data_IF_583116808760
#
_entry.id   IF_583116808760
#
_cell.length_a   1.000
_cell.length_b   1.000
_cell.length_c   1.000
_cell.angle_alpha   90.00
_cell.angle_beta   90.00
_cell.angle_gamma   90.00
#
_symmetry.space_group_name_H-M   'P 1'
#
loop_
_entity.id
_entity.type
_entity.pdbx_description
1 polymer ?
#
# COMPACT_ATOMS: atom_id res chain seq x y z
N UNK A 1 19.48 -14.32 -4.87
CA UNK A 1 20.09 -13.72 -3.82
C UNK A 1 19.32 -12.05 -3.79
N UNK A 2 18.61 -12.07 -2.68
CA UNK A 2 17.72 -11.21 -2.08
C UNK A 2 18.67 -10.03 -1.52
N UNK A 3 20.14 -10.07 -2.03
CA UNK A 3 20.93 -9.09 -0.83
C UNK A 3 21.02 -7.56 -1.41
N UNK A 4 20.73 -7.79 -2.84
CA UNK A 4 20.52 -6.39 -3.31
C UNK A 4 19.75 -4.86 -2.89
N UNK A 5 18.66 -5.52 -2.13
CA UNK A 5 17.89 -4.48 -1.61
C UNK A 5 17.73 -3.85 0.00
N UNK A 6 18.75 -4.87 0.68
CA UNK A 6 18.47 -4.62 2.32
C UNK A 6 19.18 -3.53 2.89
N UNK A 7 21.11 -3.97 2.43
CA UNK A 7 22.09 -3.60 3.40
C UNK A 7 22.58 -1.65 2.98
N UNK A 8 22.34 -1.36 1.82
CA UNK A 8 23.00 -0.29 1.61
C UNK A 8 21.95 1.09 0.86
N UNK A 9 20.70 1.05 0.96
CA UNK A 9 19.55 1.25 0.35
C UNK A 9 18.44 1.99 1.17
N UNK A 10 18.94 3.16 1.50
CA UNK A 10 18.28 4.47 2.68
C UNK A 10 16.74 4.63 1.34
N UNK A 11 15.61 3.31 2.14
CA UNK A 11 14.45 4.08 1.42
C UNK A 11 13.03 4.69 2.21
N UNK A 12 12.26 4.98 1.54
CA UNK A 12 11.11 5.89 1.94
C UNK A 12 9.92 5.87 1.17
N UNK A 13 9.04 5.50 2.14
CA UNK A 13 7.94 5.88 1.32
C UNK A 13 7.18 6.80 1.61
N UNK A 14 6.64 7.96 1.24
CA UNK A 14 6.19 9.14 0.78
C UNK A 14 4.77 8.89 0.55
N UNK A 15 3.31 9.32 1.44
CA UNK A 15 1.89 9.27 0.94
C UNK A 15 0.90 10.31 1.93
N UNK A 16 0.36 10.57 0.74
CA UNK A 16 -0.31 11.54 1.82
C UNK A 16 -1.43 11.08 2.73
N UNK A 17 -1.79 9.77 2.58
CA UNK A 17 -2.97 8.84 3.51
C UNK A 17 -2.18 8.12 4.54
N UNK A 18 -2.66 6.90 5.32
CA UNK A 18 -2.44 6.61 6.53
C UNK A 18 -1.44 5.32 5.51
N UNK A 19 -0.39 4.54 5.65
CA UNK A 19 0.44 3.94 5.61
C UNK A 19 -0.39 2.47 5.72
N UNK A 20 -1.17 2.20 6.33
CA UNK A 20 -2.03 1.07 7.24
C UNK A 20 -2.88 0.37 6.26
N UNK A 21 -3.37 1.64 5.49
CA UNK A 21 -4.39 1.29 4.48
C UNK A 21 -3.77 -0.02 3.64
N UNK A 22 -4.95 -0.58 3.50
CA UNK A 22 -4.59 -1.60 2.12
C UNK A 22 -3.50 -2.84 2.35
N UNK A 23 -2.67 -2.85 3.94
CA UNK A 23 -1.75 -3.42 4.26
C UNK A 23 -0.41 -2.87 3.51
N UNK A 24 -0.24 -1.47 3.10
CA UNK A 24 1.32 -0.89 3.02
C UNK A 24 2.20 -0.95 3.75
N UNK A 25 1.62 -0.61 5.21
CA UNK A 25 2.37 0.02 5.75
C UNK A 25 3.60 -1.67 6.02
N UNK A 26 2.51 -2.70 6.44
CA UNK A 26 3.35 -4.14 6.13
C UNK A 26 4.35 -4.68 5.45
N UNK A 27 3.79 -4.41 4.27
CA UNK A 27 4.20 -4.85 2.46
C UNK A 27 5.74 -3.92 2.48
N UNK A 28 5.48 -3.05 2.67
CA UNK A 28 7.12 -1.94 2.69
C UNK A 28 8.21 -2.56 3.45
N UNK A 29 7.40 -2.38 4.69
CA UNK A 29 8.04 -2.92 6.05
C UNK A 29 8.97 -4.23 5.58
N UNK A 30 8.29 -4.69 5.35
CA UNK A 30 8.79 -6.56 5.07
C UNK A 30 9.75 -6.60 3.92
N UNK A 31 9.82 -5.67 3.14
CA UNK A 31 10.06 -6.15 1.71
C UNK A 31 11.73 -4.85 1.41
N UNK A 32 11.94 -4.23 2.65
CA UNK A 32 13.13 -3.59 2.67
C UNK A 32 13.07 -2.64 3.83
N UNK A 33 12.15 -2.60 4.86
CA UNK A 33 12.32 -1.90 5.60
C UNK A 33 12.37 -0.33 5.60
N UNK A 34 11.20 -0.09 5.11
CA UNK A 34 11.13 1.53 4.47
C UNK A 34 10.74 2.67 5.50
N UNK A 35 11.14 3.49 5.51
CA UNK A 35 10.45 4.81 6.99
C UNK A 35 8.97 4.96 6.12
N UNK A 36 8.02 5.62 6.91
CA UNK A 36 7.14 5.66 6.48
C UNK A 36 6.76 6.94 6.54
N UNK A 37 6.88 7.50 5.58
CA UNK A 37 6.26 9.55 5.85
C UNK A 37 4.94 9.32 5.49
N UNK A 38 4.06 8.88 6.12
CA UNK A 38 2.33 8.91 6.03
C UNK A 38 1.58 10.49 6.47
N UNK A 39 0.38 10.44 6.81
CA UNK A 39 -0.60 11.15 6.69
C UNK A 39 -0.07 11.34 8.73
N UNK A 40 0.10 10.41 9.49
CA UNK A 40 0.13 10.49 10.54
C UNK A 40 1.47 10.80 11.13
N UNK A 41 3.05 10.27 10.38
CA UNK A 41 4.18 11.30 10.05
C UNK A 41 3.87 12.92 9.84
N UNK A 42 3.16 12.99 9.23
CA UNK A 42 3.06 14.62 8.84
C UNK A 42 2.66 15.60 9.71
N UNK A 43 1.49 14.58 10.82
CA UNK A 43 1.24 15.67 12.00
C UNK A 43 2.15 15.44 12.96
N UNK A 44 2.19 14.23 13.16
CA UNK A 44 3.63 13.87 14.56
C UNK A 44 4.66 14.96 14.32
N UNK A 45 5.42 15.16 13.09
CA UNK A 45 6.44 15.75 12.82
C UNK A 45 6.09 17.36 12.34
N UNK A 46 4.75 17.67 12.87
CA UNK A 46 4.63 19.27 12.65
C UNK A 46 4.09 19.68 10.83
N UNK A 47 4.59 18.81 9.78
CA UNK A 47 4.26 19.59 8.60
C UNK A 47 3.29 20.08 8.42
N UNK A 48 1.98 19.35 9.19
CA UNK A 48 0.33 20.13 8.49
C UNK A 48 -0.03 19.99 10.01
N UNK A 49 -0.83 20.88 9.97
CA UNK A 49 -1.70 20.99 11.49
C UNK A 49 -2.51 19.91 11.52
N UNK A 50 -2.58 19.44 13.35
CA UNK A 50 -3.17 18.08 13.45
C UNK A 50 -4.45 17.59 13.57
N UNK A 51 -5.56 19.14 12.69
CA UNK A 51 -6.72 18.98 12.58
C UNK A 51 -6.57 19.13 11.23
N UNK A 52 -5.51 19.44 10.33
CA UNK A 52 -5.58 19.37 8.77
C UNK A 52 -6.15 17.61 7.92
N UNK A 53 -7.21 17.95 7.41
CA UNK A 53 -7.46 16.39 7.07
C UNK A 53 -8.03 16.80 5.93
N UNK A 54 -7.99 16.31 4.36
CA UNK A 54 -8.76 16.67 3.38
C UNK A 54 -8.31 15.24 2.90
N UNK A 55 -9.63 15.06 1.50
CA UNK A 55 -10.11 13.89 1.36
C UNK A 55 -9.14 12.50 1.87
N UNK A 56 -7.86 11.57 1.71
CA UNK A 56 -7.66 10.80 2.21
C UNK A 56 -6.59 10.96 3.27
N UNK A 57 -6.18 12.24 3.86
CA UNK A 57 -5.13 12.79 4.49
C UNK A 57 -4.73 14.18 4.14
N UNK A 58 -3.76 13.91 3.70
CA UNK A 58 -3.26 15.73 2.85
C UNK A 58 -2.93 15.32 1.68
N UNK A 59 -3.43 16.22 0.50
CA UNK A 59 -3.49 16.77 -1.01
C UNK A 59 -2.39 16.12 -1.64
N UNK A 60 -2.16 15.91 -2.90
CA UNK A 60 -0.58 15.46 -3.65
C UNK A 60 -0.05 17.22 -4.10
N UNK A 61 -0.61 18.08 -3.69
CA UNK A 61 0.11 19.42 -3.85
C UNK A 61 1.19 19.32 -2.91
N UNK A 62 0.61 18.97 -1.23
CA UNK A 62 1.63 18.67 -0.13
C UNK A 62 2.76 17.85 -0.43
N UNK A 63 1.99 16.66 -1.19
CA UNK A 63 2.74 15.54 -0.99
C UNK A 63 4.06 15.48 -1.66
N UNK A 64 3.99 16.44 -3.13
CA UNK A 64 4.88 17.23 -4.11
C UNK A 64 6.31 18.07 -3.39
N UNK A 65 5.56 19.10 -2.50
CA UNK A 65 6.13 19.33 -1.41
C UNK A 65 7.37 18.75 -0.49
N UNK A 66 6.76 17.70 -0.17
CA UNK A 66 7.44 17.33 0.90
C UNK A 66 8.42 15.94 0.33
N UNK A 67 8.05 15.62 -1.00
CA UNK A 67 8.68 14.91 -1.60
C UNK A 67 10.74 16.07 -1.87
N UNK A 68 10.45 17.33 -2.67
CA UNK A 68 11.21 17.83 -2.54
C UNK A 68 12.34 17.80 -1.43
N UNK A 69 11.78 18.28 -0.46
CA UNK A 69 12.46 18.53 0.51
C UNK A 69 13.36 16.89 1.02
N UNK A 70 12.11 16.06 1.27
CA UNK A 70 13.26 14.76 1.21
C UNK A 70 14.11 14.40 0.25
N UNK A 71 13.55 14.89 -0.73
CA UNK A 71 14.94 14.42 -2.03
C UNK A 71 15.62 15.25 -1.88
N UNK A 72 16.36 16.49 -1.08
CA UNK A 72 17.10 17.26 -1.21
C UNK A 72 17.61 16.45 0.57
N UNK A 73 17.10 15.96 0.94
CA UNK A 73 17.65 15.88 2.51
C UNK A 73 18.45 14.35 1.91
N UNK A 74 17.75 13.55 1.37
CA UNK A 74 18.48 12.03 1.11
C UNK A 74 19.70 12.40 -0.02
N UNK A 75 19.70 12.76 -1.14
CA UNK A 75 20.95 13.83 -1.43
C UNK A 75 22.11 14.32 -0.93
N UNK A 76 21.79 14.57 0.71
CA UNK A 76 23.07 15.05 0.81
C UNK A 76 23.56 14.02 1.81
N UNK A 77 23.51 12.43 1.86
CA UNK A 77 23.96 11.42 2.63
C UNK A 77 25.05 10.85 1.23
N UNK A 78 25.82 10.14 1.54
CA UNK A 78 27.06 9.59 0.70
C UNK A 78 26.21 7.80 0.32
N UNK A 79 24.71 7.51 0.73
CA UNK A 79 24.10 6.44 0.99
C UNK A 79 23.02 6.34 -0.30
N UNK A 80 23.45 5.65 -1.19
CA UNK A 80 21.96 5.23 -2.54
C UNK A 80 20.53 5.55 -1.79
N UNK A 81 19.87 6.02 -2.34
CA UNK A 81 18.29 5.79 -1.87
C UNK A 81 16.88 5.90 -2.85
N UNK A 82 16.24 5.12 -2.17
CA UNK A 82 14.83 4.94 -2.68
C UNK A 82 13.89 6.11 -2.32
N UNK A 83 13.44 6.43 -2.99
CA UNK A 83 11.72 7.21 -2.32
C UNK A 83 10.79 6.80 -3.25
N UNK A 84 9.94 6.34 -2.61
CA UNK A 84 8.66 5.44 -3.17
C UNK A 84 7.53 6.56 -2.87
N UNK A 85 6.75 6.99 -3.93
CA UNK A 85 5.82 8.10 -3.57
C UNK A 85 4.11 7.25 -3.93
N UNK A 86 3.40 8.09 -3.59
CA UNK A 86 1.66 7.31 -4.03
C UNK A 86 0.92 8.84 -3.85
N UNK A 87 0.80 9.34 -5.14
CA UNK A 87 -0.13 10.55 -5.28
C UNK A 87 -1.99 9.84 -5.12
N UNK A 88 -2.74 10.65 -4.49
CA UNK A 88 -4.09 10.18 -3.89
C UNK A 88 -5.34 10.97 -4.59
N UNK A 89 -4.75 12.25 -5.10
CA UNK A 89 -5.52 13.27 -5.58
C UNK A 89 -6.90 12.73 -7.05
N UNK A 90 -6.32 11.86 -7.76
CA UNK A 90 -6.92 10.84 -8.87
C UNK A 90 -7.39 9.85 -8.36
N UNK A 91 -7.89 9.54 -6.46
CA UNK A 91 -8.34 8.17 -6.46
C UNK A 91 -9.71 8.47 -7.17
N UNK A 92 -10.96 7.50 -7.04
CA UNK A 92 -12.87 7.54 -7.24
C UNK A 92 -13.36 7.95 -6.00
N UNK A 93 -13.82 8.42 -6.19
CA UNK A 93 -15.05 9.13 -7.13
C UNK A 93 -14.52 10.60 -7.13
N UNK A 94 -14.54 10.86 -8.82
CA UNK A 94 -14.22 12.30 -9.14
C UNK A 94 -12.97 12.57 -8.44
N UNK A 95 -12.22 12.37 -8.00
CA UNK A 95 -10.73 12.81 -7.30
C UNK A 95 -11.12 13.82 -6.44
N UNK A 96 -10.10 15.03 -5.62
CA UNK A 96 -10.04 15.92 -4.94
C UNK A 96 -9.59 16.88 -5.85
N UNK A 97 -10.19 17.90 -6.03
CA UNK A 97 -9.88 19.60 -6.50
C UNK A 97 -9.16 20.55 -5.44
N UNK A 98 -7.89 20.20 -5.83
CA UNK A 98 -6.99 21.02 -4.83
C UNK A 98 -6.83 22.17 -5.76
N UNK A 99 -6.04 23.36 -5.16
CA UNK A 99 -6.49 25.03 -5.68
C UNK A 99 -5.81 25.03 -7.04
N UNK A 100 -4.93 24.18 -7.42
CA UNK A 100 -4.01 24.45 -8.70
C UNK A 100 -5.24 23.89 -9.89
N UNK A 101 -6.42 22.82 -9.48
CA UNK A 101 -7.21 21.79 -10.53
C UNK A 101 -7.67 23.42 -11.20
N UNK A 102 -7.30 22.95 -12.82
CA UNK A 102 -7.65 23.68 -13.80
C UNK A 102 -9.50 23.95 -14.18
N UNK A 103 -10.18 24.70 -14.78
CA UNK A 103 -11.62 24.81 -15.12
C UNK A 103 -11.44 24.24 -16.00
N UNK A 104 -10.76 23.33 -16.66
CA UNK A 104 -10.44 23.66 -18.50
C UNK A 104 -11.86 22.62 -19.12
N UNK A 105 -12.18 21.59 -18.22
CA UNK A 105 -13.04 20.73 -18.47
C UNK A 105 -14.13 20.14 -17.88
N UNK A 106 -15.31 19.97 -18.79
CA UNK A 106 -16.54 19.67 -18.43
C UNK A 106 -16.53 18.75 -16.80
N UNK A 107 -16.13 17.72 -17.05
CA UNK A 107 -16.13 16.86 -15.81
C UNK A 107 -15.22 17.33 -14.84
N UNK A 108 -15.54 17.45 -13.14
CA UNK A 108 -14.23 17.56 -12.28
C UNK A 108 -13.06 16.29 -12.25
N UNK A 109 -13.26 15.12 -12.60
CA UNK A 109 -12.19 14.33 -12.75
C UNK A 109 -11.25 14.52 -13.80
N UNK A 110 -11.99 14.78 -15.14
CA UNK A 110 -10.88 15.30 -16.19
C UNK A 110 -10.00 16.35 -15.63
N UNK A 111 -10.99 17.43 -15.14
CA UNK A 111 -10.21 18.78 -14.20
C UNK A 111 -9.10 17.98 -13.28
N UNK A 112 -8.90 17.20 -12.73
CA UNK A 112 -8.44 16.76 -11.41
C UNK A 112 -7.08 15.59 -11.93
N UNK A 113 -7.28 15.31 -13.13
CA UNK A 113 -6.56 14.18 -14.24
C UNK A 113 -5.51 15.21 -14.33
N UNK A 114 -6.03 16.23 -15.19
CA UNK A 114 -5.22 17.47 -15.61
C UNK A 114 -4.30 17.91 -14.94
N UNK A 115 -4.98 18.20 -13.32
CA UNK A 115 -4.18 18.69 -12.80
C UNK A 115 -2.87 17.51 -12.11
N UNK A 116 -3.05 17.03 -11.60
CA UNK A 116 -2.19 15.40 -11.36
C UNK A 116 -1.20 15.59 -12.20
N UNK A 117 -1.66 15.57 -13.62
CA UNK A 117 -0.32 15.26 -14.83
C UNK A 117 0.57 16.38 -14.89
N UNK A 118 -0.21 17.97 -14.40
CA UNK A 118 0.84 19.34 -14.02
C UNK A 118 1.65 18.79 -13.34
N UNK A 119 1.21 18.59 -12.10
CA UNK A 119 2.04 18.84 -10.58
C UNK A 119 3.17 17.28 -10.91
N UNK A 120 2.90 16.68 -11.51
CA UNK A 120 3.67 15.43 -11.97
C UNK A 120 5.18 15.73 -13.18
N UNK A 121 4.60 16.79 -13.57
CA UNK A 121 5.45 17.35 -14.69
C UNK A 121 6.30 18.22 -14.38
N UNK A 122 5.69 19.42 -13.22
CA UNK A 122 6.59 20.17 -12.56
C UNK A 122 7.49 19.52 -11.61
N UNK A 123 6.90 18.53 -11.20
CA UNK A 123 8.05 17.54 -10.50
C UNK A 123 9.11 17.33 -10.87
N UNK A 124 8.95 16.52 -12.27
CA UNK A 124 9.99 16.21 -12.84
C UNK A 124 10.92 17.06 -13.12
N UNK A 125 10.55 18.16 -13.86
CA UNK A 125 11.61 19.52 -14.17
C UNK A 125 12.40 20.14 -12.67
N UNK A 126 11.92 19.95 -11.88
CA UNK A 126 12.40 20.82 -10.61
C UNK A 126 13.75 18.99 -10.37
N UNK A 127 13.10 18.52 -10.61
CA UNK A 127 14.24 17.22 -10.18
C UNK A 127 15.02 17.05 -11.19
N UNK A 128 15.25 17.68 -12.67
CA UNK A 128 15.52 17.20 -13.58
C UNK A 128 16.52 18.47 -13.77
N UNK A 129 16.61 19.62 -12.76
CA UNK A 129 17.56 20.96 -12.33
C UNK A 129 18.59 20.14 -11.37
N UNK A 130 18.55 19.17 -10.20
CA UNK A 130 18.98 19.03 -9.22
C UNK A 130 20.35 18.31 -9.64
N UNK A 131 21.39 18.57 -9.07
CA UNK A 131 22.77 17.79 -8.92
C UNK A 131 22.26 16.34 -9.18
N UNK A 132 21.79 15.80 -8.54
CA UNK A 132 21.15 14.14 -8.34
C UNK A 132 20.44 13.78 -9.42
N UNK A 133 19.99 14.18 -10.45
CA UNK A 133 19.47 14.04 -11.48
C UNK A 133 20.13 12.76 -12.57
N UNK A 134 21.46 13.30 -12.44
CA UNK A 134 22.13 12.63 -13.52
C UNK A 134 22.17 10.66 -13.01
N UNK A 135 22.33 10.63 -12.04
CA UNK A 135 22.28 9.18 -10.76
C UNK A 135 21.27 8.38 -10.95
N UNK A 136 19.86 9.63 -10.85
CA UNK A 136 18.65 9.22 -10.82
C UNK A 136 17.91 8.22 -11.86
N UNK A 137 17.36 7.28 -11.73
CA UNK A 137 16.32 6.50 -12.09
C UNK A 137 14.52 6.67 -11.61
N UNK A 138 13.90 7.72 -12.74
CA UNK A 138 12.48 7.53 -12.41
C UNK A 138 11.62 7.03 -12.94
N UNK A 139 10.91 6.15 -12.19
CA UNK A 139 9.73 5.41 -12.44
C UNK A 139 8.70 6.10 -12.17
N UNK A 140 7.66 5.97 -13.12
CA UNK A 140 5.58 6.25 -13.05
C UNK A 140 5.32 5.29 -13.47
N UNK A 141 4.30 4.95 -12.63
CA UNK A 141 3.15 3.97 -13.23
C UNK A 141 2.02 4.22 -12.43
N UNK A 142 0.96 4.52 -13.00
CA UNK A 142 -0.03 3.93 -12.68
C UNK A 142 -0.64 2.97 -12.13
N UNK A 143 -1.14 2.52 -10.80
CA UNK A 143 -1.57 1.19 -10.00
C UNK A 143 -2.63 0.81 -10.86
N UNK A 144 -3.26 0.96 -11.14
CA UNK A 144 -4.96 0.28 -11.95
C UNK A 144 -5.70 1.53 -12.92
N UNK A 145 -6.57 1.38 -13.94
CA UNK A 145 -7.55 1.89 -14.51
C UNK A 145 -8.65 2.73 -13.29
N UNK A 146 -8.78 3.85 -13.97
CA UNK A 146 -10.21 4.12 -12.60
C UNK A 146 -10.94 3.55 -11.92
N UNK A 147 -11.88 3.68 -10.72
CA UNK A 147 -12.93 2.38 -10.50
C UNK A 147 -14.10 3.67 -10.76
N UNK A 148 -14.17 4.29 -11.12
CA UNK A 148 -15.44 5.61 -11.53
C UNK A 148 -15.85 5.10 -12.98
N UNK A 149 -17.05 4.12 -12.48
CA UNK A 149 -17.87 3.87 -14.04
C UNK A 149 -19.08 4.57 -14.58
N UNK A 150 -19.00 5.51 -13.66
CA UNK A 150 -19.81 6.56 -14.45
C UNK A 150 -19.06 7.51 -15.11
N UNK A 151 -17.96 7.98 -14.64
CA UNK A 151 -17.20 9.20 -15.60
C UNK A 151 -16.78 8.17 -16.68
N UNK A 152 -16.39 6.91 -16.74
CA UNK A 152 -15.77 6.03 -17.84
C UNK A 152 -16.89 5.93 -18.92
N UNK A 153 -18.36 5.61 -18.31
CA UNK A 153 -19.27 5.68 -19.59
C UNK A 153 -19.50 7.02 -20.35
N UNK A 154 -19.68 8.33 -19.06
CA UNK A 154 -19.89 9.09 -19.88
C UNK A 154 -18.61 9.77 -20.89
N UNK A 155 -17.39 9.98 -20.68
CA UNK A 155 -15.91 9.91 -21.52
C UNK A 155 -16.55 8.91 -23.04
N UNK A 156 -16.66 7.45 -22.67
CA UNK A 156 -16.31 6.62 -23.49
C UNK A 156 -17.94 5.98 -24.54
N UNK A 157 -18.86 6.99 -24.59
CA UNK A 157 -20.21 6.11 -24.47
C UNK A 157 -20.07 5.22 -25.85
N UNK A 158 -18.84 4.49 -26.73
CA UNK A 158 -19.21 3.68 -27.35
C UNK A 158 -18.07 2.81 -26.85
N UNK A 159 -17.78 2.88 -26.03
CA UNK A 159 -16.80 1.33 -25.18
C UNK A 159 -16.13 0.93 -25.93
N UNK A 160 -15.26 1.60 -27.25
CA UNK A 160 -14.22 1.50 -27.69
C UNK A 160 -13.00 1.41 -27.10
N UNK A 161 -12.77 2.39 -26.26
CA UNK A 161 -11.70 2.98 -25.54
C UNK A 161 -10.98 1.91 -24.73
N UNK A 162 -9.69 1.09 -25.04
CA UNK A 162 -9.11 0.17 -24.21
C UNK A 162 -8.33 0.83 -23.25
N UNK A 163 -8.82 1.00 -22.09
CA UNK A 163 -8.44 1.88 -20.87
C UNK A 163 -7.03 1.06 -20.46
N UNK A 164 -5.68 1.76 -20.10
CA UNK A 164 -4.92 1.90 -20.10
C UNK A 164 -3.92 2.73 -18.88
N UNK A 165 -3.09 2.10 -17.94
CA UNK A 165 -2.28 2.61 -17.09
C UNK A 165 -0.87 3.57 -17.57
N UNK A 166 -0.79 4.58 -17.55
CA UNK A 166 0.61 5.45 -17.93
C UNK A 166 1.85 4.41 -16.96
N UNK A 167 2.92 4.48 -17.78
CA UNK A 167 4.16 4.19 -17.52
C UNK A 167 5.40 4.61 -18.21
N UNK A 168 6.17 5.33 -17.19
CA UNK A 168 7.11 5.95 -18.23
C UNK A 168 8.72 5.59 -16.69
N UNK A 169 9.51 5.54 -17.83
CA UNK A 169 11.21 5.21 -17.63
C UNK A 169 11.75 6.30 -17.65
N UNK A 170 12.54 7.22 -17.19
CA UNK A 170 12.94 8.07 -17.15
C UNK A 170 14.63 8.27 -16.62
N UNK A 171 15.62 8.39 -17.43
CA UNK A 171 16.87 8.05 -17.02
C UNK A 171 17.36 6.64 -16.42
N UNK A 172 16.88 5.84 -17.45
CA UNK A 172 17.08 4.39 -17.23
C UNK A 172 18.51 3.76 -17.67
N UNK A 173 19.50 3.29 -16.63
CA UNK A 173 20.91 2.48 -17.40
C UNK A 173 20.63 1.78 -18.28
N UNK A 174 19.35 1.29 -19.02
CA UNK A 174 18.91 0.25 -19.89
C UNK A 174 18.68 0.98 -20.85
N UNK A 175 19.23 0.98 -22.31
CA UNK A 175 18.24 0.98 -23.43
C UNK A 175 17.53 0.17 -23.60
N UNK A 176 16.43 0.41 -24.59
CA UNK A 176 15.36 -0.55 -24.85
C UNK A 176 16.05 -1.09 -26.60
N UNK A 177 16.13 -2.39 -26.69
CA UNK A 177 16.07 -2.84 -27.99
C UNK A 177 15.59 -3.13 -28.96
N UNK A 178 14.25 -2.81 -29.27
CA UNK A 178 12.60 -2.51 -29.61
C UNK A 178 11.74 -2.11 -28.78
N UNK A 179 11.23 -1.14 -29.62
CA UNK A 179 10.69 -0.40 -28.43
C UNK A 179 9.47 0.30 -28.95
N UNK A 180 8.93 -0.01 -29.98
CA UNK A 180 7.39 0.84 -30.18
C UNK A 180 6.37 -0.40 -30.24
N UNK A 181 5.10 -0.41 -29.98
CA UNK A 181 4.44 -0.92 -29.56
C UNK A 181 4.22 -2.02 -28.77
N UNK A 182 4.75 -1.94 -27.97
CA UNK A 182 4.99 -3.33 -26.83
C UNK A 182 3.88 -3.38 -26.35
N UNK A 183 3.07 -4.36 -26.24
CA UNK A 183 1.99 -5.17 -25.41
C UNK A 183 2.57 -5.74 -24.03
N UNK A 184 1.96 -4.97 -22.66
CA UNK A 184 2.41 -5.29 -21.54
C UNK A 184 1.49 -5.16 -20.83
N UNK A 185 1.72 -5.45 -19.42
CA UNK A 185 1.08 -5.14 -18.19
C UNK A 185 2.13 -5.04 -16.93
N UNK A 186 1.08 -4.46 -15.53
CA UNK A 186 1.88 -4.36 -14.60
C UNK A 186 2.83 -5.45 -13.73
N UNK A 187 2.96 -6.70 -14.10
CA UNK A 187 3.37 -7.31 -14.17
C UNK A 187 5.30 -7.03 -14.71
N UNK A 188 5.07 -6.79 -15.72
CA UNK A 188 6.26 -6.51 -16.34
C UNK A 188 7.38 -4.97 -15.74
N UNK A 189 6.78 -4.23 -14.67
CA UNK A 189 7.39 -3.12 -14.17
C UNK A 189 8.39 -3.51 -13.22
N UNK A 190 8.32 -4.43 -12.66
CA UNK A 190 9.49 -4.92 -11.45
C UNK A 190 10.73 -5.85 -12.19
N UNK A 191 10.85 -6.43 -12.88
CA UNK A 191 11.86 -6.79 -13.84
C UNK A 191 12.43 -5.46 -14.61
N UNK A 192 11.54 -4.48 -15.53
CA UNK A 192 12.15 -3.34 -15.97
C UNK A 192 12.39 -2.78 -14.77
N UNK A 193 11.89 -1.95 -13.82
CA UNK A 193 12.69 -0.95 -12.98
C UNK A 193 13.89 -1.67 -12.54
N UNK A 194 13.97 -3.28 -12.41
CA UNK A 194 15.39 -3.44 -11.99
C UNK A 194 16.25 -3.39 -12.76
N UNK A 195 16.04 -3.60 -14.48
CA UNK A 195 17.34 -3.30 -15.33
C UNK A 195 17.18 -2.11 -16.10
N UNK A 196 16.20 -1.29 -15.85
CA UNK A 196 16.50 0.41 -14.84
C UNK A 196 17.63 0.64 -14.57
N UNK A 197 17.93 0.58 -13.33
CA UNK A 197 18.62 0.43 -12.56
C UNK A 197 20.03 0.01 -12.57
N UNK A 198 19.75 -0.74 -14.23
CA UNK A 198 21.78 -1.60 -14.33
C UNK A 198 21.19 -3.04 -13.69
N UNK A 199 20.50 -3.72 -13.16
CA UNK A 199 20.24 -5.15 -13.15
C UNK A 199 20.19 -5.65 -14.11
N UNK A 200 21.34 -6.95 -14.29
CA UNK A 200 20.97 -7.83 -15.03
C UNK A 200 20.05 -9.05 -14.84
N UNK A 201 19.15 -9.37 -15.66
CA UNK A 201 17.97 -10.27 -15.17
C UNK A 201 18.27 -11.76 -16.14
N UNK A 202 18.74 -12.85 -15.17
CA UNK A 202 19.05 -14.22 -16.44
C UNK A 202 17.52 -14.45 -17.19
N UNK A 203 17.85 -14.45 -18.93
CA UNK A 203 15.90 -14.88 -19.35
C UNK A 203 15.57 -13.63 -19.45
N UNK A 204 15.89 -12.41 -18.66
CA UNK A 204 15.13 -11.05 -18.85
C UNK A 204 13.14 -11.34 -18.42
N UNK A 205 13.62 -12.71 -17.23
CA UNK A 205 12.26 -12.49 -16.85
C UNK A 205 12.32 -12.50 -15.33
N UNK A 206 10.62 -12.42 -14.08
CA UNK A 206 11.35 -12.86 -12.81
C UNK A 206 9.38 -12.58 -13.01
N UNK A 207 9.49 -13.84 -12.52
CA UNK A 207 8.15 -14.12 -12.14
C UNK A 207 7.14 -14.19 -13.65
N UNK A 208 6.09 -13.45 -13.26
CA UNK A 208 5.38 -13.26 -14.70
C UNK A 208 5.52 -12.23 -15.46
N UNK A 209 6.57 -11.10 -14.73
CA UNK A 209 6.79 -10.12 -15.82
C UNK A 209 8.59 -10.66 -16.83
N UNK A 210 8.83 -9.40 -17.51
CA UNK A 210 9.34 -9.44 -18.72
C UNK A 210 10.00 -8.02 -18.72
N UNK A 211 11.13 -8.01 -18.75
CA UNK A 211 11.97 -6.58 -19.08
C UNK A 211 11.75 -6.10 -20.12
N UNK A 212 10.99 -5.16 -20.24
CA UNK A 212 10.38 -4.41 -21.49
C UNK A 212 11.75 -3.54 -21.77
N UNK A 213 12.96 -2.98 -21.78
CA UNK A 213 14.06 -3.14 -22.00
C UNK A 213 14.88 -4.52 -23.00
N UNK A 214 14.28 -5.50 -22.67
CA UNK A 214 14.75 -6.60 -23.80
C UNK A 214 14.19 -6.76 -24.73
N UNK A 215 14.69 -7.72 -25.83
CA UNK A 215 13.97 -8.30 -27.00
C UNK A 215 13.11 -9.09 -26.70
N UNK A 216 12.60 -10.09 -25.36
CA UNK A 216 12.02 -11.04 -25.08
C UNK A 216 10.66 -10.63 -24.99
N UNK A 217 9.82 -11.41 -25.72
CA UNK A 217 8.48 -10.83 -25.73
C UNK A 217 7.42 -11.27 -23.99
N UNK A 218 6.74 -10.23 -23.83
CA UNK A 218 5.67 -10.81 -22.56
C UNK A 218 4.88 -11.68 -22.69
N UNK A 219 4.83 -11.93 -21.92
CA UNK A 219 3.10 -12.84 -21.53
C UNK A 219 1.90 -12.86 -22.66
N UNK A 220 1.73 -11.14 -22.60
CA UNK A 220 0.69 -10.89 -23.53
C UNK A 220 1.27 -10.68 -24.67
N UNK A 221 2.44 -10.57 -25.31
CA UNK A 221 2.70 -10.70 -26.82
C UNK A 221 2.84 -11.91 -27.08
N UNK A 222 3.19 -13.27 -26.14
CA UNK A 222 3.34 -14.66 -26.44
C UNK A 222 1.91 -14.90 -26.61
N UNK A 223 1.05 -14.97 -25.52
CA UNK A 223 -0.26 -15.83 -25.29
C UNK A 223 -1.68 -14.94 -25.70
N UNK A 224 -1.29 -13.73 -25.79
CA UNK A 224 -2.55 -12.75 -26.11
C UNK A 224 -3.91 -12.65 -24.67
N UNK A 225 -3.89 -11.55 -24.59
CA UNK A 225 -4.64 -11.05 -23.26
C UNK A 225 -5.50 -12.69 -23.16
N UNK A 226 -6.12 -12.98 -23.99
CA UNK A 226 -7.53 -13.66 -23.60
C UNK A 226 -7.41 -14.75 -22.41
N UNK A 227 -5.88 -15.05 -23.07
CA UNK A 227 -5.54 -16.48 -22.49
C UNK A 227 -4.53 -16.12 -21.12
N UNK A 228 -4.47 -14.85 -21.04
CA UNK A 228 -3.33 -14.57 -19.68
C UNK A 228 -4.83 -14.52 -18.81
N UNK A 229 -5.76 -13.64 -18.99
CA UNK A 229 -6.46 -13.85 -17.91
C UNK A 229 -7.15 -14.83 -17.75
N UNK A 230 -7.54 -15.31 -18.88
CA UNK A 230 -7.94 -16.88 -18.27
C UNK A 230 -7.53 -17.88 -17.35
N UNK A 231 -5.85 -18.02 -17.63
CA UNK A 231 -4.81 -18.52 -16.84
C UNK A 231 -5.10 -18.30 -15.15
N UNK A 232 -4.72 -16.79 -15.43
CA UNK A 232 -4.81 -15.88 -14.20
C UNK A 232 -5.93 -15.83 -13.31
N UNK A 233 -7.25 -16.43 -13.90
CA UNK A 233 -8.46 -16.89 -13.24
C UNK A 233 -8.61 -18.35 -12.86
N UNK A 234 -7.42 -18.70 -12.88
CA UNK A 234 -7.55 -20.12 -12.19
C UNK A 234 -6.82 -20.56 -10.80
N UNK A 235 -7.68 -21.13 -10.07
CA UNK A 235 -6.95 -21.30 -8.42
C UNK A 235 -5.45 -22.23 -8.48
N UNK A 236 -4.49 -21.50 -8.13
CA UNK A 236 -3.02 -21.92 -7.74
C UNK A 236 -3.16 -23.17 -6.95
N UNK A 237 -3.20 -24.16 -7.56
CA UNK A 237 -2.69 -25.32 -6.27
C UNK A 237 -1.90 -25.23 -5.91
N UNK A 238 -0.70 -24.48 -6.17
CA UNK A 238 0.61 -24.05 -5.37
C UNK A 238 0.35 -23.42 -3.98
N UNK A 239 -0.29 -22.11 -4.43
CA UNK A 239 -0.81 -21.24 -2.96
C UNK A 239 -1.84 -21.97 -2.09
N UNK A 240 -2.72 -22.90 -3.14
CA UNK A 240 -3.48 -23.41 -2.00
C UNK A 240 -2.87 -24.79 -1.36
N UNK A 241 -1.87 -25.40 -1.66
CA UNK A 241 -0.81 -25.92 -0.85
C UNK A 241 -0.05 -25.31 0.24
N UNK A 242 0.56 -24.52 -0.21
CA UNK A 242 1.39 -23.31 0.61
C UNK A 242 0.25 -23.03 1.91
N UNK A 243 -0.84 -22.36 1.54
CA UNK A 243 -1.68 -21.86 2.65
C UNK A 243 -2.23 -23.25 3.50
N UNK A 244 -2.18 -24.35 3.31
CA UNK A 244 -2.73 -25.67 3.72
C UNK A 244 -1.43 -25.82 4.83
N UNK A 245 -0.15 -25.75 4.43
CA UNK A 245 0.49 -26.53 5.14
C UNK A 245 1.04 -25.43 6.19
N UNK A 246 0.73 -23.91 6.10
CA UNK A 246 0.59 -23.01 7.72
C UNK A 246 -0.46 -23.33 8.51
N UNK A 247 -1.34 -24.02 8.16
CA UNK A 247 -2.25 -24.77 9.17
C UNK A 247 -1.70 -25.52 10.12
N UNK A 248 -0.48 -26.42 9.71
CA UNK A 248 -0.21 -27.61 10.29
C UNK A 248 1.38 -27.73 10.55
N UNK A 249 2.17 -26.36 10.72
CA UNK A 249 3.41 -25.83 10.96
C UNK A 249 3.68 -24.85 11.94
N UNK A 250 3.97 -25.26 12.96
CA UNK A 250 4.06 -23.97 14.21
C UNK A 250 4.79 -22.70 13.74
N UNK A 251 6.03 -23.35 13.27
CA UNK A 251 7.19 -22.11 12.27
C UNK A 251 6.14 -21.15 11.37
N UNK A 252 5.21 -21.64 10.53
CA UNK A 252 4.39 -21.11 9.68
C UNK A 252 3.09 -20.27 10.65
N UNK A 253 2.80 -20.81 11.59
CA UNK A 253 2.18 -19.78 12.58
C UNK A 253 2.38 -18.63 12.61
N UNK A 254 3.42 -18.57 13.05
CA UNK A 254 4.39 -17.03 13.48
C UNK A 254 4.80 -16.35 12.51
N UNK A 255 4.51 -17.06 10.84
CA UNK A 255 4.34 -16.31 9.75
C UNK A 255 3.18 -15.81 9.66
N UNK A 256 1.96 -16.44 9.75
CA UNK A 256 0.48 -16.03 9.79
C UNK A 256 0.41 -14.98 11.25
N UNK A 257 1.32 -14.92 11.87
CA UNK A 257 1.25 -14.05 13.16
C UNK A 257 0.47 -14.71 14.43
N UNK A 258 0.61 -15.85 14.55
CA UNK A 258 0.24 -16.79 16.02
C UNK A 258 1.38 -17.16 16.05
N UNK A 259 1.41 -16.75 17.94
CA UNK A 259 2.72 -17.19 18.43
C UNK A 259 2.13 -18.27 19.03
N UNK A 260 2.84 -19.42 18.92
CA UNK A 260 2.61 -20.65 19.89
C UNK A 260 2.71 -20.28 21.23
N UNK A 261 1.54 -20.68 21.70
CA UNK A 261 1.66 -20.04 23.45
C UNK A 261 1.25 -18.54 23.92
N UNK A 262 1.09 -18.01 22.63
CA UNK A 262 0.24 -16.84 22.79
C UNK A 262 -1.48 -16.66 22.80
N UNK A 263 -1.55 -16.96 24.24
CA UNK A 263 -3.31 -16.68 24.63
C UNK A 263 -3.32 -15.75 25.26
N UNK A 264 -4.34 -14.68 25.42
CA UNK A 264 -5.15 -14.05 26.18
C UNK A 264 -6.68 -14.52 26.09
N UNK A 265 -7.24 -13.93 27.29
CA UNK A 265 -8.82 -13.79 27.59
C UNK A 265 -9.26 -12.68 27.02
N UNK A 266 -10.16 -12.65 25.95
CA UNK A 266 -11.19 -11.38 25.43
C UNK A 266 -12.29 -11.44 26.59
N UNK A 267 -12.87 -10.26 26.70
CA UNK A 267 -14.51 -10.04 26.85
C UNK A 267 -14.83 -8.77 25.99
N UNK A 268 -15.82 -9.45 25.38
CA UNK A 268 -16.85 -8.80 24.69
C UNK A 268 -18.37 -9.21 24.78
N UNK A 269 -18.63 -9.34 26.22
CA UNK A 269 -19.66 -9.90 25.93
C UNK A 269 -21.04 -8.96 25.97
N UNK A 270 -20.62 -7.38 26.40
CA UNK A 270 -21.62 -6.93 26.29
C UNK A 270 -21.50 -5.52 25.14
N UNK A 271 -22.72 -5.07 24.70
CA UNK A 271 -23.34 -4.09 23.77
C UNK A 271 -23.78 -3.09 24.03
N UNK A 272 -22.98 -2.01 24.62
CA UNK A 272 -24.08 -0.80 24.67
C UNK A 272 -24.32 0.28 24.01
N UNK A 273 -25.08 1.05 23.85
CA UNK A 273 -25.54 2.41 23.37
C UNK A 273 -24.94 2.82 21.91
N UNK A 274 -24.34 2.05 21.35
CA UNK A 274 -23.54 2.07 19.91
C UNK A 274 -21.77 1.73 20.49
N UNK A 275 -21.54 1.03 21.62
CA UNK A 275 -20.29 0.31 21.05
C UNK A 275 -20.30 -0.91 21.90
N UNK A 276 -18.72 -1.52 21.86
CA UNK A 276 -18.80 -2.76 22.22
C UNK A 276 -17.29 -2.52 23.27
N UNK A 277 -17.80 -2.21 24.65
CA UNK A 277 -16.23 -2.49 25.19
C UNK A 277 -15.52 -3.86 25.04
N UNK A 278 -14.32 -3.56 25.42
CA UNK A 278 -13.23 -5.04 24.80
C UNK A 278 -12.43 -4.99 26.27
N UNK A 279 -12.36 -5.81 27.20
CA UNK A 279 -10.93 -6.23 27.66
C UNK A 279 -10.66 -7.46 27.24
N UNK A 280 -8.84 -7.34 27.25
CA UNK A 280 -7.78 -8.17 27.05
C UNK A 280 -7.05 -8.68 28.35
N UNK A 281 -7.25 -9.76 29.32
CA UNK A 281 -6.57 -10.34 30.43
C UNK A 281 -6.20 -11.56 29.77
N UNK A 282 -5.04 -11.39 31.03
CA UNK A 282 -4.24 -13.23 31.13
C UNK A 282 -3.41 -12.99 29.57
N UNK A 283 -2.94 -11.96 29.25
CA UNK A 283 -1.96 -12.01 28.30
C UNK A 283 -0.47 -12.77 28.34
N UNK A 284 -0.06 -13.79 27.73
CA UNK A 284 0.49 -14.90 28.30
C UNK A 284 2.28 -13.91 28.20
N UNK A 285 3.05 -14.72 29.46
CA UNK A 285 4.15 -14.21 29.51
C UNK A 285 5.48 -14.12 27.95
N UNK A 286 5.19 -15.13 27.05
CA UNK A 286 5.61 -15.47 25.66
C UNK A 286 5.36 -13.62 25.09
N UNK A 287 4.55 -13.22 25.39
CA UNK A 287 4.36 -11.95 24.32
C UNK A 287 4.75 -10.75 25.44
N UNK A 288 4.50 -10.79 26.45
CA UNK A 288 4.80 -9.60 27.62
C UNK A 288 6.23 -9.06 27.42
N UNK A 289 7.00 -9.99 27.39
CA UNK A 289 8.45 -9.28 27.26
C UNK A 289 9.48 -8.18 26.58
N UNK A 290 8.18 -8.33 25.20
CA UNK A 290 8.88 -7.95 23.60
C UNK A 290 7.54 -6.98 23.31
N UNK A 291 6.29 -6.51 24.02
CA UNK A 291 5.67 -5.87 23.75
C UNK A 291 4.95 -4.15 23.75
N UNK A 292 5.04 -3.89 22.57
CA UNK A 292 5.12 -2.51 22.61
C UNK A 292 3.60 -1.82 22.90
N UNK A 293 2.19 -3.12 22.53
CA UNK A 293 1.27 -2.80 22.52
C UNK A 293 0.18 -3.84 22.04
N UNK A 294 -0.89 -3.80 22.31
CA UNK A 294 -2.48 -4.79 21.90
C UNK A 294 -3.33 -3.87 21.00
N UNK A 295 -3.70 -4.39 19.69
CA UNK A 295 -4.57 -3.11 18.55
C UNK A 295 -6.08 -4.61 18.47
N UNK A 296 -6.56 -3.68 18.30
CA UNK A 296 -7.69 -4.59 17.68
C UNK A 296 -8.11 -4.01 15.69
N UNK A 297 -8.24 -5.37 15.06
CA UNK A 297 -8.74 -5.25 14.11
C UNK A 297 -10.29 -5.98 14.11
N UNK A 298 -11.16 -5.02 13.50
CA UNK A 298 -12.33 -5.06 13.24
C UNK A 298 -13.13 -5.15 11.75
N UNK A 299 -13.75 -5.56 11.51
CA UNK A 299 -14.87 -5.75 10.48
C UNK A 299 -15.70 -6.59 10.44
N UNK A 300 -16.90 -5.84 9.57
CA UNK A 300 -18.21 -6.78 9.43
C UNK A 300 -18.49 -7.47 8.17
N UNK A 301 -17.76 -7.15 6.61
CA UNK A 301 -17.57 -7.40 5.33
C UNK A 301 -16.87 -8.86 4.94
N UNK A 302 -17.00 -9.38 4.48
CA UNK A 302 -16.19 -10.69 3.67
C UNK A 302 -14.71 -10.17 3.02
N UNK A 303 -13.60 -11.00 3.76
CA UNK A 303 -12.23 -10.25 3.09
C UNK A 303 -12.27 -8.66 3.34
N UNK A 304 -12.74 -8.74 5.02
CA UNK A 304 -12.19 -7.28 6.00
C UNK A 304 -11.93 -5.61 4.54
N UNK A 305 -13.25 -5.91 4.15
CA UNK A 305 -13.62 -4.49 3.17
C UNK A 305 -13.67 -3.48 4.26
N UNK A 306 -14.50 -3.63 5.06
CA UNK A 306 -14.28 -2.42 6.30
C UNK A 306 -13.34 -2.38 7.28
N UNK A 307 -12.90 -2.98 7.63
CA UNK A 307 -11.69 -3.14 8.59
C UNK A 307 -11.29 -2.38 9.25
N UNK A 308 -11.37 -2.12 10.16
CA UNK A 308 -11.05 -0.50 11.49
C UNK A 308 -10.24 -1.55 12.57
N UNK A 309 -9.27 -0.40 12.85
CA UNK A 309 -8.13 -0.67 13.85
C UNK A 309 -8.84 0.23 15.07
N UNK A 310 -8.34 -0.59 16.78
CA UNK A 310 -8.27 0.41 17.48
C UNK A 310 -7.41 -0.14 18.59
N UNK A 311 -6.42 1.27 19.30
CA UNK A 311 -5.78 0.88 20.46
C UNK A 311 -5.88 0.64 21.71
N UNK A 312 -5.52 -0.34 22.21
CA UNK A 312 -5.87 -0.86 23.57
C UNK A 312 -5.21 -0.60 23.97
N UNK A 313 -5.32 0.11 25.65
CA UNK A 313 -4.77 1.02 26.14
C UNK A 313 -4.14 -0.14 27.90
N UNK A 314 -3.12 -0.31 27.96
CA UNK A 314 -3.11 -0.77 29.29
C UNK A 314 -3.18 -0.28 30.43
N UNK A 315 -3.87 -0.95 31.82
CA UNK A 315 -4.02 -0.74 33.00
C UNK A 315 -2.95 -1.09 33.81
N UNK A 316 -2.47 -0.41 34.71
CA UNK A 316 -1.68 -0.57 36.14
C UNK A 316 -1.18 -2.38 36.53
N UNK A 317 -2.42 -3.12 35.93
CA UNK A 317 -2.32 -4.76 36.32
C UNK A 317 -1.71 -5.66 34.94
N UNK A 318 -1.63 -4.68 34.29
CA UNK A 318 -1.25 -5.33 32.61
C UNK A 318 -2.07 -6.05 31.89
N UNK A 319 -3.73 -5.48 32.09
CA UNK A 319 -4.83 -5.97 31.45
C UNK A 319 -4.50 -4.55 30.41
N UNK A 320 -5.78 -4.99 29.33
CA UNK A 320 -5.78 -4.05 28.56
C UNK A 320 -7.35 -3.54 28.11
N UNK A 321 -7.67 -2.25 28.10
CA UNK A 321 -8.76 -1.87 27.20
C UNK A 321 -9.10 -1.26 26.43
N UNK A 322 -10.08 -1.39 25.55
CA UNK A 322 -10.59 -0.63 24.67
C UNK A 322 -12.28 -0.64 24.03
N UNK A 323 -12.55 0.04 23.16
CA UNK A 323 -14.14 0.71 22.98
C UNK A 323 -14.25 0.46 21.29
N UNK A 324 -14.90 -0.15 21.10
CA UNK A 324 -15.36 -0.13 19.58
C UNK A 324 -16.28 0.21 19.65
N UNK A 325 -16.33 1.56 18.45
CA UNK A 325 -16.91 2.58 18.27
C UNK A 325 -18.01 2.11 16.82
N UNK A 326 -19.38 1.49 17.08
CA UNK A 326 -20.02 0.97 15.68
C UNK A 326 -20.39 1.93 14.83
N UNK A 327 -20.32 3.21 15.30
CA UNK A 327 -20.33 4.41 13.98
C UNK A 327 -19.63 4.68 12.97
N UNK A 328 -18.45 4.02 13.53
CA UNK A 328 -17.39 3.35 11.98
C UNK A 328 -18.26 2.58 11.01
N UNK A 329 -18.96 1.83 11.69
CA UNK A 329 -19.75 0.95 10.81
C UNK A 329 -21.09 1.12 10.80
N UNK A 330 -21.45 2.05 10.78
CA UNK A 330 -22.87 3.14 10.47
C UNK A 330 -23.91 2.34 11.57
N UNK A 331 -23.52 1.76 12.40
CA UNK A 331 -24.40 1.21 13.45
C UNK A 331 -24.95 -0.40 12.96
N UNK A 332 -24.57 -0.89 11.60
CA UNK A 332 -24.81 -2.04 10.75
C UNK A 332 -24.66 -2.75 12.27
N UNK A 333 -26.27 -3.86 11.62
CA UNK A 333 -26.55 -4.74 12.94
C UNK A 333 -25.79 -5.96 12.21
N UNK A 334 -25.71 -7.01 12.84
CA UNK A 334 -25.17 -8.37 12.61
C UNK A 334 -23.91 -8.58 13.28
N UNK A 335 -23.15 -9.79 12.03
CA UNK A 335 -21.57 -10.22 13.26
C UNK A 335 -20.49 -9.31 12.37
N UNK A 336 -19.59 -9.01 13.92
CA UNK A 336 -18.34 -8.08 14.21
C UNK A 336 -17.41 -9.30 14.22
N UNK A 337 -16.83 -9.04 13.08
CA UNK A 337 -15.32 -9.95 13.61
C UNK A 337 -13.81 -9.27 14.50
N UNK A 338 -13.84 -9.88 15.27
CA UNK A 338 -12.60 -9.02 16.41
C UNK A 338 -11.10 -9.90 16.68
N UNK A 339 -10.30 -8.97 15.84
CA UNK A 339 -9.06 -10.00 15.89
C UNK A 339 -7.96 -9.34 16.62
N UNK A 340 -7.30 -9.78 18.09
CA UNK A 340 -6.79 -9.31 19.06
C UNK A 340 -4.93 -9.38 18.88
N UNK A 341 -4.67 -8.53 18.47
CA UNK A 341 -2.95 -8.65 17.76
C UNK A 341 -2.05 -8.06 18.65
N UNK A 342 -1.04 -8.59 19.02
CA UNK A 342 0.19 -7.44 19.92
C UNK A 342 1.47 -7.31 18.71
N UNK A 343 1.56 -5.87 19.42
CA UNK A 343 2.79 -5.58 18.60
C UNK A 343 3.83 -5.31 19.27
N UNK A 344 4.81 -5.72 18.63
CA UNK A 344 6.06 -6.34 19.79
C UNK A 344 7.16 -4.92 19.30
N UNK A 345 7.96 -4.41 20.14
CA UNK A 345 9.18 -3.71 20.43
C UNK A 345 9.56 -3.44 18.56
N UNK A 346 10.23 -4.54 18.46
CA UNK A 346 10.33 -4.79 16.76
C UNK A 346 9.54 -4.51 15.36
N UNK A 347 8.48 -4.02 15.61
CA UNK A 347 7.14 -3.73 14.77
C UNK A 347 6.75 -5.26 14.20
N UNK A 348 6.69 -6.21 15.00
CA UNK A 348 6.53 -7.67 14.49
C UNK A 348 4.91 -7.82 15.49
N UNK A 349 3.89 -7.62 14.20
CA UNK A 349 2.38 -7.97 14.68
C UNK A 349 2.00 -9.58 14.69
N UNK A 350 1.35 -9.93 15.64
CA UNK A 350 0.96 -11.25 15.94
C UNK A 350 -0.23 -11.45 15.99
N UNK A 351 -1.63 -12.67 15.26
CA UNK A 351 -2.47 -12.43 16.31
C UNK A 351 -2.30 -13.00 17.53
N UNK A 352 -3.30 -12.65 18.40
CA UNK A 352 -3.24 -13.24 19.82
C UNK A 352 -4.32 -14.32 19.87
N UNK A 353 -6.10 -13.85 19.72
CA UNK A 353 -7.67 -14.84 19.25
C UNK A 353 -7.95 -13.51 18.23
N UNK A 354 -8.91 -14.17 17.94
CA UNK A 354 -9.75 -13.78 16.84
C UNK A 354 -11.76 -14.32 17.36
N UNK A 355 -12.53 -13.43 17.55
CA UNK A 355 -13.50 -14.09 18.29
C UNK A 355 -14.83 -12.99 17.32
N UNK A 356 -16.42 -13.14 17.47
CA UNK A 356 -17.17 -12.74 16.86
C UNK A 356 -17.66 -12.07 17.94
N UNK A 357 -18.64 -10.88 17.87
CA UNK A 357 -19.97 -10.63 18.63
C UNK A 357 -21.08 -10.26 17.41
N UNK A 358 -22.22 -10.76 18.13
CA UNK A 358 -23.27 -10.38 17.07
C UNK A 358 -24.06 -9.36 18.24
N UNK A 359 -24.07 -8.37 17.08
CA UNK A 359 -24.68 -6.80 17.01
C UNK A 359 -26.25 -6.63 16.75
N UNK A 360 -27.05 -6.54 17.51
CA UNK A 360 -28.56 -6.58 17.18
C UNK A 360 -29.16 -5.34 16.62
#
# INVERSE_FOLDING_TARGET
SSDVCSSDLTQTLLIGSEAQFGGRKLYFQEHGNYEMEDYSYAIENGLIPSDYKVWWGYEDQKLFEFAKEKLLQLSQGDEPFNLTMLTVDTHFEDGYVCEQCPTEYDTQYSNVMACSSRQVGEFLKWIQQQDFYENTTIVISGDHPTMDSDYCAEIDQEGNYDRRVFTAYINAAAYAQDQQERTYSTFDNFPTTLAALGVQIDGDRLGLGTNLFSGTKTLLEEFGNSKVNAELKKKSEFIEKLSALDKTNDALLIREGKMNGADADIDMTHVAEGYIPVAVTNVSDSIVNNLQGLVLTVWTEDGQADVTWYELNPDEEGNYAGVIDLSRFNYKPGTYYVNVRAVEQSKREYDINCMEINVP
#
